data_IF_841196782583
#
_entry.id   IF_841196782583
#
_cell.length_a   1.000
_cell.length_b   1.000
_cell.length_c   1.000
_cell.angle_alpha   90.00
_cell.angle_beta   90.00
_cell.angle_gamma   90.00
#
_symmetry.space_group_name_H-M   'P 1'
#
loop_
_entity.id
_entity.type
_entity.pdbx_description
1 polymer ?
#
# COMPACT_ATOMS: atom_id res chain seq x y z
N UNK A 1 -22.23 36.44 28.50
CA UNK A 1 -23.28 35.99 27.67
C UNK A 1 -21.92 35.23 26.79
N UNK A 2 -21.24 34.12 26.99
CA UNK A 2 -20.58 33.30 26.41
C UNK A 2 -21.08 32.19 25.62
N UNK A 3 -21.80 32.08 24.21
CA UNK A 3 -22.21 31.30 23.49
C UNK A 3 -21.47 30.20 23.49
N UNK A 4 -21.51 29.01 23.91
CA UNK A 4 -20.68 27.79 23.34
C UNK A 4 -20.48 27.04 22.46
N UNK A 5 -19.63 27.57 21.33
CA UNK A 5 -19.66 27.18 19.83
C UNK A 5 -19.03 25.59 19.91
N UNK A 6 -20.36 24.61 20.32
CA UNK A 6 -20.75 23.19 20.05
C UNK A 6 -20.38 22.61 18.82
N UNK A 7 -18.94 23.00 17.94
CA UNK A 7 -18.41 21.94 16.89
C UNK A 7 -18.99 21.08 16.65
N UNK A 8 -20.16 20.09 17.58
CA UNK A 8 -20.27 18.84 16.59
C UNK A 8 -19.96 18.37 15.32
N UNK A 9 -18.55 17.80 15.48
CA UNK A 9 -18.41 17.28 14.10
C UNK A 9 -19.62 16.26 13.78
N UNK A 10 -20.29 15.94 12.86
CA UNK A 10 -21.31 15.26 12.02
C UNK A 10 -20.41 14.24 11.49
N UNK A 11 -20.01 13.19 12.33
CA UNK A 11 -19.11 11.98 11.21
C UNK A 11 -19.84 11.50 10.30
N UNK A 12 -19.23 12.14 8.77
CA UNK A 12 -20.08 11.41 7.77
C UNK A 12 -20.06 10.06 7.73
N UNK A 13 -21.85 9.07 7.22
CA UNK A 13 -21.69 8.04 7.28
C UNK A 13 -20.91 7.14 6.57
N UNK A 14 -19.60 8.09 5.70
CA UNK A 14 -18.83 6.83 4.93
C UNK A 14 -17.58 7.14 6.11
N UNK A 15 -17.25 8.02 6.92
CA UNK A 15 -16.09 8.36 7.77
C UNK A 15 -16.58 7.27 8.69
N UNK A 16 -17.64 7.34 9.59
CA UNK A 16 -18.53 6.22 10.34
C UNK A 16 -17.90 5.03 9.76
N UNK A 17 -18.02 4.42 8.45
CA UNK A 17 -17.88 3.21 8.13
C UNK A 17 -16.62 3.02 7.58
N UNK A 18 -15.60 3.51 7.26
CA UNK A 18 -13.87 4.23 7.54
C UNK A 18 -13.20 3.63 8.32
N UNK A 19 -13.63 4.06 9.82
CA UNK A 19 -13.38 4.33 11.05
C UNK A 19 -13.45 2.91 11.89
N UNK A 20 -14.65 2.15 11.28
CA UNK A 20 -15.46 0.76 11.59
C UNK A 20 -14.01 -0.20 11.66
N UNK A 21 -14.48 0.14 10.19
CA UNK A 21 -13.57 -1.11 8.52
C UNK A 21 -12.28 -0.64 9.64
N UNK A 22 -11.59 0.29 9.73
CA UNK A 22 -10.42 0.38 10.27
C UNK A 22 -9.83 -0.16 11.78
N UNK A 23 -11.11 -0.10 12.15
CA UNK A 23 -10.96 -0.78 13.71
C UNK A 23 -10.63 -2.06 13.43
N UNK A 24 -11.46 -2.73 12.40
CA UNK A 24 -11.93 -4.41 12.13
C UNK A 24 -10.90 -4.73 11.84
N UNK A 25 -9.95 -3.88 11.08
CA UNK A 25 -8.57 -4.32 10.67
C UNK A 25 -7.31 -4.65 11.59
N UNK A 26 -7.13 -3.32 12.50
CA UNK A 26 -6.58 -3.67 13.99
C UNK A 26 -6.65 -4.61 14.95
N UNK A 27 -8.06 -4.85 15.12
CA UNK A 27 -8.42 -6.00 15.91
C UNK A 27 -8.23 -7.07 15.46
N UNK A 28 -8.15 -7.13 14.10
CA UNK A 28 -7.94 -8.95 13.69
C UNK A 28 -6.10 -9.02 13.37
N UNK A 29 -5.47 -7.75 13.09
CA UNK A 29 -4.34 -7.73 13.54
C UNK A 29 -3.33 -8.05 15.12
N UNK A 30 -4.59 -7.64 15.72
CA UNK A 30 -4.08 -7.83 17.01
C UNK A 30 -4.33 -9.27 18.11
N UNK A 31 -5.29 -9.37 17.13
CA UNK A 31 -5.88 -11.19 17.36
C UNK A 31 -4.74 -12.26 16.35
N UNK A 32 -4.11 -12.10 15.25
CA UNK A 32 -3.00 -12.54 14.59
C UNK A 32 -1.83 -12.15 15.60
N UNK A 33 -1.27 -11.22 16.09
CA UNK A 33 -0.30 -11.31 17.02
C UNK A 33 -0.14 -12.37 18.43
N UNK A 34 -1.32 -12.33 18.96
CA UNK A 34 -2.08 -12.89 19.80
C UNK A 34 -1.65 -14.08 19.65
N UNK A 35 -2.33 -14.76 18.80
CA UNK A 35 -2.43 -16.10 17.92
C UNK A 35 -0.98 -16.79 18.00
N UNK A 36 -0.07 -16.05 17.48
CA UNK A 36 1.13 -16.00 17.48
C UNK A 36 1.55 -16.20 15.90
N UNK A 37 0.39 -15.79 14.97
CA UNK A 37 0.59 -16.08 13.77
C UNK A 37 1.65 -15.23 12.28
N UNK A 38 1.77 -13.94 13.40
CA UNK A 38 2.32 -12.55 13.11
C UNK A 38 3.41 -12.28 14.58
N UNK A 39 4.53 -12.56 14.79
CA UNK A 39 5.53 -12.33 15.34
C UNK A 39 5.66 -10.75 15.69
N UNK A 40 5.83 -10.35 14.70
CA UNK A 40 6.41 -8.84 14.86
C UNK A 40 4.83 -8.00 14.39
N UNK A 41 4.74 -7.22 14.86
CA UNK A 41 3.13 -6.14 14.67
C UNK A 41 3.98 -4.97 13.88
N UNK A 42 5.47 -4.45 13.73
CA UNK A 42 5.96 -3.85 12.73
C UNK A 42 5.49 -4.25 11.46
N UNK A 43 6.10 -5.58 11.07
CA UNK A 43 5.20 -5.61 9.35
C UNK A 43 4.34 -5.63 8.92
N UNK A 44 3.14 -5.69 9.99
CA UNK A 44 1.58 -5.25 9.62
C UNK A 44 1.83 -4.19 9.34
N UNK A 45 2.18 -3.18 10.15
CA UNK A 45 2.09 -1.74 9.99
C UNK A 45 2.65 -1.13 8.86
N UNK A 46 3.48 -1.61 8.42
CA UNK A 46 4.52 -1.87 6.95
C UNK A 46 3.52 -1.92 5.85
N UNK A 47 3.21 -3.15 5.85
CA UNK A 47 1.98 -3.73 5.10
C UNK A 47 0.86 -2.75 4.77
N UNK A 48 0.42 -2.01 5.72
CA UNK A 48 -1.05 -1.45 5.97
C UNK A 48 0.14 0.19 5.37
N UNK A 49 1.01 0.51 5.70
CA UNK A 49 1.33 1.78 5.60
C UNK A 49 2.38 1.54 4.13
N UNK A 50 2.37 0.45 3.15
CA UNK A 50 2.18 0.64 1.92
C UNK A 50 1.08 0.24 1.16
N UNK A 51 0.41 -0.37 1.57
CA UNK A 51 -1.14 -0.21 0.55
C UNK A 51 -1.65 0.99 0.94
N UNK A 52 -1.78 2.11 1.88
CA UNK A 52 -2.24 3.27 2.24
C UNK A 52 -0.93 4.43 0.83
N UNK A 53 0.15 4.23 0.71
CA UNK A 53 0.57 4.71 0.10
C UNK A 53 0.46 4.00 -1.58
N UNK A 54 0.51 3.37 -1.93
CA UNK A 54 -0.20 2.65 -2.93
C UNK A 54 -1.09 3.48 -3.52
N UNK A 55 -2.32 4.02 -2.86
CA UNK A 55 -3.58 4.16 -3.15
C UNK A 55 -3.54 5.48 -3.07
N UNK A 56 -3.08 6.14 -1.98
CA UNK A 56 -2.87 7.58 -2.35
C UNK A 56 -2.32 7.84 -3.42
N UNK A 57 -0.81 7.37 -3.47
CA UNK A 57 -0.08 7.39 -4.91
C UNK A 57 -1.23 7.32 -6.17
N UNK A 58 -2.47 6.57 -6.10
CA UNK A 58 -3.29 6.24 -7.41
C UNK A 58 -4.03 7.29 -7.42
N UNK A 59 -4.65 7.91 -6.37
CA UNK A 59 -5.84 9.03 -5.94
C UNK A 59 -5.35 9.69 -6.41
N UNK A 60 -4.06 10.37 -6.06
CA UNK A 60 -3.05 11.42 -6.78
C UNK A 60 -2.66 11.99 -8.24
N UNK A 61 -2.75 10.75 -9.13
CA UNK A 61 -2.83 10.66 -10.23
C UNK A 61 -4.28 10.69 -10.77
N UNK A 62 -5.22 10.13 -10.00
CA UNK A 62 -6.60 10.47 -10.23
C UNK A 62 -6.75 12.02 -10.42
N UNK A 63 -6.16 12.85 -9.16
CA UNK A 63 -6.73 14.15 -8.89
C UNK A 63 -5.92 14.97 -10.01
N UNK A 64 -4.69 14.63 -10.60
CA UNK A 64 -3.91 15.15 -11.64
C UNK A 64 -4.54 15.16 -13.10
N UNK A 65 -5.10 13.95 -12.80
CA UNK A 65 -5.67 14.16 -14.27
C UNK A 65 -5.11 13.13 -15.61
N UNK A 66 -4.27 12.52 -14.83
CA UNK A 66 -3.20 11.58 -15.27
C UNK A 66 -3.70 10.25 -15.63
N UNK A 67 -4.64 10.08 -14.94
CA UNK A 67 -5.43 8.36 -14.98
C UNK A 67 -6.90 8.85 -15.09
N UNK A 68 -7.56 7.94 -15.45
CA UNK A 68 -8.96 7.93 -15.29
C UNK A 68 -10.00 7.00 -14.02
N UNK A 69 -10.51 7.21 -14.04
CA UNK A 69 -11.08 5.85 -12.80
C UNK A 69 -11.12 4.33 -12.88
N UNK A 70 -10.96 4.27 -14.41
CA UNK A 70 -11.32 3.07 -15.10
C UNK A 70 -9.38 2.98 -15.00
N UNK A 71 -8.76 3.60 -15.22
CA UNK A 71 -7.27 3.29 -15.24
C UNK A 71 -6.38 3.62 -13.51
N UNK A 72 -7.46 4.25 -12.50
CA UNK A 72 -7.30 3.78 -11.01
C UNK A 72 -7.24 2.20 -10.42
N UNK A 73 -8.47 1.86 -10.87
CA UNK A 73 -8.69 0.20 -10.82
C UNK A 73 -7.90 -0.48 -11.58
N UNK A 74 -7.59 -0.17 -12.48
CA UNK A 74 -6.54 -1.05 -13.34
C UNK A 74 -5.03 -1.15 -13.11
N UNK A 75 -4.36 0.31 -11.73
CA UNK A 75 -3.79 0.37 -11.62
C UNK A 75 -3.49 -0.07 -10.29
N UNK A 76 -4.39 -0.47 -9.53
CA UNK A 76 -4.60 -1.17 -7.69
C UNK A 76 -4.48 -2.63 -7.99
N UNK A 77 -5.06 -2.94 -9.15
CA UNK A 77 -5.26 -4.60 -10.02
C UNK A 77 -3.92 -4.86 -10.39
N UNK A 78 -2.77 -3.80 -11.04
CA UNK A 78 -1.83 -4.14 -11.59
C UNK A 78 -0.62 -4.23 -10.12
N UNK A 79 -0.44 -3.10 -9.55
CA UNK A 79 0.22 -3.57 -7.82
C UNK A 79 0.09 -4.69 -7.59
N UNK A 80 -1.38 -5.32 -7.03
CA UNK A 80 -1.67 -6.99 -6.57
C UNK A 80 -1.38 -7.65 -7.04
N UNK A 81 -0.64 -7.45 -8.58
CA UNK A 81 -0.61 -8.52 -9.55
C UNK A 81 0.95 -8.32 -9.08
N UNK A 82 1.44 -7.39 -9.51
CA UNK A 82 2.51 -7.55 -9.05
C UNK A 82 3.56 -7.95 -7.49
N UNK A 83 2.84 -7.60 -6.20
CA UNK A 83 3.14 -7.84 -5.04
C UNK A 83 2.73 -9.63 -5.15
N UNK A 84 1.77 -9.81 -5.55
CA UNK A 84 1.23 -11.59 -5.56
C UNK A 84 2.40 -11.97 -6.18
N UNK A 85 2.81 -11.93 -7.44
CA UNK A 85 4.00 -12.33 -8.47
C UNK A 85 5.30 -12.50 -7.60
N UNK A 86 6.04 -10.94 -6.88
CA UNK A 86 6.72 -11.62 -6.23
C UNK A 86 6.82 -11.87 -4.77
N UNK A 87 5.78 -11.85 -4.28
CA UNK A 87 5.50 -13.04 -3.17
C UNK A 87 5.53 -14.46 -3.61
N UNK A 88 4.93 -14.80 -4.93
CA UNK A 88 5.29 -16.24 -5.45
C UNK A 88 6.42 -16.40 -5.80
N UNK A 89 7.47 -15.66 -6.08
CA UNK A 89 8.26 -15.63 -6.46
C UNK A 89 9.67 -15.69 -5.38
N UNK A 90 9.67 -15.09 -4.29
CA UNK A 90 10.50 -15.27 -3.03
C UNK A 90 9.68 -16.61 -2.09
N UNK A 91 8.64 -16.79 -1.85
CA UNK A 91 8.35 -18.07 -1.60
C UNK A 91 8.75 -19.69 -2.04
N UNK A 92 8.79 -19.48 -3.56
CA UNK A 92 9.55 -20.40 -4.30
C UNK A 92 11.10 -20.31 -4.22
N UNK A 93 11.83 -19.32 -3.57
CA UNK A 93 13.22 -19.13 -3.53
C UNK A 93 13.95 -18.97 -4.59
N UNK A 94 12.99 -18.44 -5.77
CA UNK A 94 13.34 -17.71 -7.08
C UNK A 94 14.27 -16.00 -7.11
N UNK A 95 13.71 -15.69 -5.91
CA UNK A 95 13.88 -13.81 -5.56
C UNK A 95 14.23 -14.35 -4.29
N UNK A 96 16.07 -14.17 -2.98
CA UNK A 96 16.57 -14.32 -2.35
C UNK A 96 15.66 -13.55 -1.11
N UNK A 97 16.18 -13.56 0.01
CA UNK A 97 14.98 -13.42 1.21
C UNK A 97 16.25 -12.39 1.83
N UNK A 98 15.68 -11.21 2.32
CA UNK A 98 16.90 -10.68 2.84
C UNK A 98 17.27 -11.03 4.11
N UNK A 99 16.98 -12.14 4.47
CA UNK A 99 17.69 -12.89 5.66
C UNK A 99 17.85 -12.10 7.19
N UNK A 100 16.66 -11.42 7.67
CA UNK A 100 16.77 -10.79 8.74
C UNK A 100 16.59 -11.70 9.72
N UNK A 101 17.83 -11.44 10.35
CA UNK A 101 17.82 -12.69 11.59
C UNK A 101 16.96 -12.34 12.44
N UNK A 102 16.62 -11.45 12.93
CA UNK A 102 15.36 -11.18 14.08
C UNK A 102 13.91 -11.43 13.60
N UNK A 103 13.67 -12.00 12.23
CA UNK A 103 12.42 -12.66 11.75
C UNK A 103 12.00 -13.86 11.44
N UNK A 104 11.01 -14.03 11.79
CA UNK A 104 10.69 -15.89 11.35
C UNK A 104 10.34 -15.41 9.92
N UNK A 105 10.56 -16.84 9.51
CA UNK A 105 10.78 -16.70 7.70
C UNK A 105 9.76 -16.53 6.92
N UNK A 106 8.51 -16.70 7.27
CA UNK A 106 7.47 -15.84 6.69
C UNK A 106 7.46 -14.54 7.09
N UNK A 107 7.55 -14.32 7.78
CA UNK A 107 8.08 -12.28 8.09
C UNK A 107 8.81 -11.75 7.45
N UNK A 108 10.23 -12.47 7.32
CA UNK A 108 11.21 -11.90 5.97
C UNK A 108 10.74 -12.03 4.75
N UNK A 109 10.29 -13.15 4.52
CA UNK A 109 9.09 -13.21 2.92
C UNK A 109 8.46 -12.31 2.79
N UNK A 110 7.84 -11.53 3.93
CA UNK A 110 6.96 -10.66 3.73
C UNK A 110 7.28 -9.24 3.50
N UNK A 111 8.38 -9.19 4.25
CA UNK A 111 9.20 -7.84 4.58
C UNK A 111 9.93 -7.73 3.20
N UNK A 112 10.20 -8.51 2.52
CA UNK A 112 11.11 -8.69 1.32
C UNK A 112 10.32 -8.38 -0.02
N UNK A 113 9.15 -9.22 0.39
CA UNK A 113 8.11 -9.28 -0.69
C UNK A 113 7.75 -7.38 -1.20
N UNK A 114 7.29 -6.88 0.03
CA UNK A 114 6.65 -5.44 0.05
C UNK A 114 8.08 -4.63 -0.48
N UNK A 115 9.31 -4.85 -0.35
CA UNK A 115 10.30 -4.10 -0.53
C UNK A 115 10.53 -4.28 -2.22
N UNK A 116 10.68 -5.84 -2.75
CA UNK A 116 10.78 -5.67 -4.15
C UNK A 116 9.85 -4.89 -4.85
N UNK A 117 8.36 -5.27 -4.35
CA UNK A 117 7.07 -5.06 -4.86
C UNK A 117 7.44 -3.41 -5.04
N UNK A 118 7.86 -2.27 -3.88
CA UNK A 118 7.97 -1.30 -4.03
C UNK A 118 9.23 -0.36 -4.94
N UNK A 119 10.03 -1.47 -5.16
CA UNK A 119 11.13 -1.23 -6.41
C UNK A 119 10.75 -1.30 -7.57
N UNK A 120 10.15 -2.41 -7.75
CA UNK A 120 9.34 -2.79 -8.98
C UNK A 120 8.44 -1.12 -9.52
N UNK A 121 7.74 -1.22 -8.66
CA UNK A 121 6.45 0.03 -8.56
C UNK A 121 7.45 1.66 -9.01
N UNK A 122 8.73 1.89 -8.02
CA UNK A 122 9.91 2.91 -8.59
C UNK A 122 10.08 2.56 -9.70
N UNK A 123 11.03 1.69 -10.27
CA UNK A 123 11.19 1.81 -11.63
C UNK A 123 9.83 2.24 -12.71
N UNK A 124 8.85 0.76 -12.72
CA UNK A 124 8.16 1.58 -13.44
C UNK A 124 7.71 2.99 -13.31
N UNK A 125 7.59 3.58 -12.31
CA UNK A 125 7.12 5.19 -12.18
C UNK A 125 8.36 6.03 -13.18
N UNK A 126 9.44 5.70 -12.49
CA UNK A 126 10.53 6.25 -13.30
C UNK A 126 10.97 6.27 -14.85
N UNK A 127 10.29 4.91 -15.65
CA UNK A 127 10.40 4.67 -16.81
C UNK A 127 9.39 5.66 -17.55
N UNK A 128 7.88 5.29 -16.75
CA UNK A 128 6.67 5.89 -17.62
C UNK A 128 7.32 7.56 -17.15
N UNK A 129 8.15 8.02 -16.32
CA UNK A 129 8.34 9.53 -15.92
C UNK A 129 9.26 9.73 -17.71
N UNK A 130 10.40 8.99 -17.61
CA UNK A 130 11.25 9.03 -18.89
C UNK A 130 10.19 9.56 -20.57
N UNK A 131 9.90 8.56 -20.02
CA UNK A 131 8.99 8.01 -21.24
C UNK A 131 8.04 9.31 -22.09
N UNK A 132 7.11 9.87 -21.09
CA UNK A 132 6.88 10.87 -21.05
C UNK A 132 7.56 12.70 -21.54
N UNK A 133 8.45 12.41 -20.49
CA UNK A 133 9.50 13.71 -20.92
C UNK A 133 9.50 13.68 -22.32
N UNK A 134 10.69 12.51 -22.92
CA UNK A 134 10.67 12.43 -24.00
C UNK A 134 9.76 12.43 -25.34
N UNK A 135 8.40 12.40 -25.15
CA UNK A 135 7.89 12.29 -26.04
C UNK A 135 6.90 13.69 -26.20
N UNK A 136 7.30 14.47 -25.15
CA UNK A 136 6.46 16.23 -25.36
C UNK A 136 8.06 16.73 -25.49
N UNK A 137 9.50 16.68 -25.41
CA UNK A 137 10.27 17.38 -26.48
C UNK A 137 9.96 16.85 -27.85
N UNK A 138 9.47 15.91 -28.53
CA UNK A 138 9.77 15.73 -29.84
C UNK A 138 8.54 16.83 -30.48
N UNK A 139 7.70 16.99 -29.88
CA UNK A 139 6.43 17.81 -30.42
C UNK A 139 6.68 18.96 -29.74
N UNK A 140 7.68 19.83 -29.68
CA UNK A 140 7.43 20.72 -29.73
C UNK A 140 8.88 21.39 -30.82
#
# INVERSE_FOLDING_TARGET
MAGEIKHSMELSKGEAFIAITFLIIILGVIYAILSGAISNPIIIGLSILYAVLVVMFGISLLRIGRVSMYGLVLYLFLVIGITTVVFGLVKKGALPTMGFSSLSIYEDTISTTLLYSSLILAIAVIVIFLYVTKRTKIFK
#
